data_IF_204263554293
#
_entry.id   IF_204263554293
#
_cell.length_a   1.000
_cell.length_b   1.000
_cell.length_c   1.000
_cell.angle_alpha   90.00
_cell.angle_beta   90.00
_cell.angle_gamma   90.00
#
_symmetry.space_group_name_H-M   'P 1'
#
loop_
_entity.id
_entity.type
_entity.pdbx_description
1 polymer ?
#
# COMPACT_ATOMS: atom_id res chain seq x y z
N UNK A 1 -19.57 8.10 -0.99
CA UNK A 1 -20.38 7.83 -2.15
C UNK A 1 -20.51 9.06 -2.97
N UNK A 2 -20.80 9.69 -4.10
CA UNK A 2 -20.57 10.88 -4.95
C UNK A 2 -20.08 11.76 -4.57
N UNK A 3 -18.65 11.49 -5.14
CA UNK A 3 -17.36 12.37 -4.25
C UNK A 3 -16.81 12.39 -5.76
N UNK A 4 -16.17 13.72 -6.38
CA UNK A 4 -15.37 13.40 -7.36
C UNK A 4 -14.14 13.61 -6.11
N UNK A 5 -13.26 12.30 -7.15
CA UNK A 5 -11.92 12.00 -6.77
C UNK A 5 -10.39 13.40 -6.93
N UNK A 6 -9.75 12.82 -6.04
CA UNK A 6 -8.37 14.22 -6.59
C UNK A 6 -7.42 13.35 -7.57
N UNK A 7 -7.20 14.03 -9.05
CA UNK A 7 -5.63 13.31 -9.46
C UNK A 7 -4.79 14.27 -9.23
N UNK A 8 -4.19 13.75 -9.55
CA UNK A 8 -2.81 14.52 -9.01
C UNK A 8 -1.99 14.74 -10.52
N UNK A 9 -1.31 16.55 -10.81
CA UNK A 9 -1.09 16.82 -11.53
C UNK A 9 0.29 16.43 -11.85
N UNK A 10 1.34 15.87 -11.13
CA UNK A 10 2.42 15.31 -10.74
C UNK A 10 2.39 14.04 -11.40
N UNK A 11 1.49 13.16 -11.41
CA UNK A 11 1.07 11.74 -12.07
C UNK A 11 0.40 11.98 -13.13
N UNK A 12 -0.04 13.46 -13.43
CA UNK A 12 -0.51 13.32 -14.99
C UNK A 12 0.48 13.82 -15.95
N UNK A 13 1.72 14.22 -15.43
CA UNK A 13 2.65 14.39 -15.78
C UNK A 13 3.96 13.12 -16.50
N UNK A 14 4.04 12.58 -15.55
CA UNK A 14 4.97 11.21 -15.36
C UNK A 14 4.19 10.55 -16.69
N UNK A 15 2.93 10.57 -16.53
CA UNK A 15 2.25 9.41 -17.57
C UNK A 15 2.18 9.70 -18.94
N UNK A 16 2.33 11.51 -18.91
CA UNK A 16 2.55 12.53 -20.50
C UNK A 16 4.00 11.82 -20.41
N UNK A 17 4.88 11.92 -20.14
CA UNK A 17 6.08 11.31 -20.72
C UNK A 17 6.27 10.19 -21.26
N UNK A 18 5.42 8.98 -20.60
CA UNK A 18 5.64 7.49 -21.12
C UNK A 18 4.18 7.69 -22.37
N UNK A 19 3.47 8.64 -22.69
CA UNK A 19 2.36 8.45 -23.81
C UNK A 19 3.38 9.22 -24.73
N UNK A 20 4.43 9.70 -24.95
CA UNK A 20 4.91 10.63 -25.59
C UNK A 20 5.47 9.65 -26.72
N UNK A 21 6.29 8.49 -25.74
CA UNK A 21 6.93 7.26 -26.52
C UNK A 21 6.22 5.84 -26.82
N UNK A 22 5.14 5.81 -25.84
CA UNK A 22 4.30 5.08 -26.64
C UNK A 22 3.15 4.52 -27.38
N UNK A 23 2.81 4.00 -28.37
CA UNK A 23 1.99 3.74 -29.44
C UNK A 23 1.15 2.22 -29.20
N UNK A 24 -0.29 2.48 -30.08
CA UNK A 24 -1.09 1.34 -29.78
C UNK A 24 -2.10 1.23 -28.63
N UNK A 25 -2.23 0.15 -28.02
CA UNK A 25 -3.44 -0.49 -26.86
C UNK A 25 -2.62 0.18 -26.00
N UNK A 26 -1.15 0.12 -25.66
CA UNK A 26 -0.20 1.26 -24.26
C UNK A 26 -0.67 2.46 -24.42
N UNK A 27 -0.32 2.99 -25.48
CA UNK A 27 -0.75 4.81 -25.58
C UNK A 27 -2.61 5.15 -25.26
N UNK A 28 -3.41 4.22 -25.75
CA UNK A 28 -4.73 4.02 -25.47
C UNK A 28 -4.53 4.15 -24.10
N UNK A 29 -4.63 3.18 -23.18
CA UNK A 29 -4.69 3.01 -21.93
C UNK A 29 -3.93 3.66 -21.29
N UNK A 30 -2.73 4.56 -21.13
CA UNK A 30 -1.89 5.26 -20.46
C UNK A 30 -3.13 6.73 -20.73
N UNK A 31 -3.49 7.06 -21.93
CA UNK A 31 -3.89 8.48 -22.12
C UNK A 31 -5.34 8.23 -20.92
N UNK A 32 -6.18 7.11 -21.20
CA UNK A 32 -7.16 7.15 -19.98
C UNK A 32 -6.85 7.40 -18.87
N UNK A 33 -5.40 6.46 -18.50
CA UNK A 33 -4.92 6.78 -17.15
C UNK A 33 -5.05 7.83 -16.71
N UNK A 34 -4.34 9.15 -17.62
CA UNK A 34 -4.45 10.68 -17.26
C UNK A 34 -5.52 10.75 -16.17
N UNK A 35 -7.07 10.84 -16.21
CA UNK A 35 -8.24 11.18 -15.47
C UNK A 35 -8.10 9.96 -14.51
N UNK A 36 -7.32 8.86 -13.94
CA UNK A 36 -8.04 8.38 -12.99
C UNK A 36 -7.23 8.41 -11.73
N UNK A 37 -7.68 8.65 -10.39
CA UNK A 37 -7.33 9.02 -9.34
C UNK A 37 -6.44 8.05 -8.62
N UNK A 38 -5.12 8.73 -8.38
CA UNK A 38 -4.67 7.35 -7.14
C UNK A 38 -3.92 8.02 -5.74
N UNK A 39 -3.30 7.52 -4.99
CA UNK A 39 -3.22 7.84 -3.58
C UNK A 39 -1.56 8.62 -3.83
N UNK A 40 -1.30 9.32 -2.89
CA UNK A 40 -0.06 10.06 -2.84
C UNK A 40 0.27 9.53 -1.54
N UNK A 41 1.61 9.17 -1.65
CA UNK A 41 2.34 8.58 -0.66
C UNK A 41 2.98 9.91 0.07
N UNK A 42 3.63 9.99 1.41
CA UNK A 42 3.76 10.48 2.01
C UNK A 42 5.12 9.66 2.81
N UNK A 43 5.65 9.02 2.27
CA UNK A 43 7.01 8.56 2.72
C UNK A 43 7.68 8.85 3.15
N UNK A 44 8.09 10.43 3.28
CA UNK A 44 9.04 11.05 4.14
C UNK A 44 8.49 12.33 4.64
N UNK A 45 9.15 12.97 5.65
CA UNK A 45 8.67 14.63 5.93
C UNK A 45 8.61 15.95 4.90
N UNK A 46 9.65 15.69 4.28
CA UNK A 46 9.91 16.90 3.60
C UNK A 46 9.05 16.37 2.01
N UNK A 47 7.76 15.63 2.14
CA UNK A 47 6.65 15.86 1.34
C UNK A 47 5.38 16.31 2.46
N UNK A 48 5.43 17.29 3.43
CA UNK A 48 4.43 17.55 4.25
C UNK A 48 4.16 18.56 3.84
N UNK A 49 5.21 19.60 3.73
CA UNK A 49 4.63 21.24 3.55
C UNK A 49 5.54 21.51 2.56
N UNK A 50 4.99 22.49 1.46
CA UNK A 50 5.49 22.52 0.12
C UNK A 50 4.12 23.65 -0.57
N UNK A 51 4.72 23.84 -1.52
CA UNK A 51 4.03 25.17 -2.68
C UNK A 51 3.36 24.31 -3.77
N UNK A 52 3.85 23.44 -3.79
CA UNK A 52 3.54 22.62 -4.99
C UNK A 52 2.73 20.77 -4.59
N UNK A 53 2.50 20.39 -6.48
CA UNK A 53 1.51 19.23 -5.89
C UNK A 53 2.25 18.28 -5.88
N UNK A 54 3.65 17.98 -5.55
CA UNK A 54 4.57 16.95 -4.84
C UNK A 54 4.30 17.13 -3.47
N UNK A 55 3.49 17.86 -2.94
CA UNK A 55 3.67 18.64 -0.90
C UNK A 55 1.80 17.79 -0.72
N UNK A 56 1.59 17.52 0.72
CA UNK A 56 0.74 17.41 0.91
C UNK A 56 -0.29 18.50 1.09
N UNK A 57 0.60 19.89 1.76
CA UNK A 57 0.13 20.93 1.67
C UNK A 57 -0.50 21.95 0.29
N UNK A 58 0.24 21.51 -0.83
CA UNK A 58 0.41 22.05 -1.98
C UNK A 58 -0.85 21.25 -2.66
N UNK A 59 -1.07 19.41 -2.51
CA UNK A 59 -2.27 18.98 -3.13
C UNK A 59 -3.58 19.87 -2.29
N UNK A 60 -3.53 19.64 -0.66
CA UNK A 60 -4.52 20.22 -0.79
C UNK A 60 -5.11 21.28 -0.74
N UNK A 61 -4.07 22.58 -1.08
CA UNK A 61 -4.35 23.82 -2.02
C UNK A 61 -4.95 23.39 -3.14
N UNK A 62 -4.39 23.00 -4.25
CA UNK A 62 -5.01 22.78 -5.25
C UNK A 62 -6.17 22.19 -5.10
N UNK A 63 -6.95 20.83 -4.41
CA UNK A 63 -7.77 20.30 -4.18
C UNK A 63 -8.85 21.52 -3.78
N UNK A 64 -8.78 22.44 -2.62
CA UNK A 64 -9.74 23.70 -2.47
C UNK A 64 -9.99 24.33 -3.63
N UNK A 65 -9.25 24.56 -4.47
CA UNK A 65 -9.11 25.73 -5.35
C UNK A 65 -10.55 24.74 -6.35
N UNK A 66 -10.67 23.75 -6.72
CA UNK A 66 -11.69 22.97 -7.92
C UNK A 66 -13.11 23.00 -6.94
N UNK A 67 -13.53 22.79 -7.61
CA UNK A 67 -14.81 22.86 -7.67
C UNK A 67 -16.04 21.88 -8.46
N UNK A 68 -16.40 20.75 -8.44
CA UNK A 68 -16.74 20.49 -6.72
C UNK A 68 -15.30 20.42 -6.39
N UNK A 69 -15.12 20.49 -4.66
CA UNK A 69 -13.95 20.21 -4.06
C UNK A 69 -13.99 18.59 -4.07
N UNK A 70 -12.44 18.05 -4.83
CA UNK A 70 -12.64 16.48 -4.94
C UNK A 70 -12.04 15.77 -3.31
N UNK A 71 -12.52 14.50 -3.24
CA UNK A 71 -11.58 13.38 -2.24
C UNK A 71 -10.32 13.44 -2.45
N UNK A 72 -9.45 13.63 -1.66
CA UNK A 72 -7.80 13.38 -1.84
C UNK A 72 -7.85 12.50 -0.81
N UNK A 73 -7.03 11.54 -1.09
CA UNK A 73 -6.06 10.00 -1.02
C UNK A 73 -4.34 10.37 -0.32
N UNK A 74 -3.72 9.78 0.82
CA UNK A 74 -3.12 10.13 1.04
C UNK A 74 -2.26 8.32 1.70
N UNK A 75 -1.35 8.06 1.34
CA UNK A 75 -0.65 7.05 2.40
C UNK A 75 0.22 7.70 3.28
N UNK A 76 -0.09 7.31 4.32
CA UNK A 76 0.79 7.44 5.73
C UNK A 76 2.17 6.63 5.97
N UNK A 77 3.14 7.26 5.61
CA UNK A 77 4.30 5.71 5.65
C UNK A 77 5.65 6.17 6.05
N UNK A 78 5.91 6.25 7.25
CA UNK A 78 7.20 6.74 8.37
C UNK A 78 7.20 6.55 9.12
N UNK A 79 6.98 5.18 9.73
CA UNK A 79 7.47 4.79 10.97
C UNK A 79 9.00 4.04 11.14
N UNK A 80 8.96 4.97 12.58
CA UNK A 80 10.48 4.17 12.72
C UNK A 80 11.14 3.03 13.06
N UNK A 81 12.13 2.58 11.45
CA UNK A 81 12.42 1.23 11.32
C UNK A 81 11.43 0.77 10.83
N UNK A 82 10.43 1.56 9.54
CA UNK A 82 9.78 1.04 8.47
C UNK A 82 10.58 0.05 7.60
N UNK A 83 9.03 -0.81 7.29
CA UNK A 83 9.65 -1.89 6.09
C UNK A 83 10.39 -3.18 6.94
N UNK A 84 9.98 -3.15 8.43
CA UNK A 84 11.14 -4.46 8.80
C UNK A 84 11.97 -5.73 8.65
N UNK A 85 10.65 -6.26 7.63
CA UNK A 85 11.33 -7.35 6.77
C UNK A 85 11.96 -7.40 5.59
N UNK A 86 11.61 -5.88 5.42
CA UNK A 86 12.25 -5.88 3.99
C UNK A 86 13.67 -5.78 3.78
N UNK A 87 14.72 -6.13 2.64
CA UNK A 87 15.95 -5.65 2.61
C UNK A 87 16.52 -4.90 2.59
N UNK A 88 16.33 -3.31 2.02
CA UNK A 88 16.13 -2.40 1.76
C UNK A 88 14.80 -1.57 1.87
N UNK A 89 14.95 -1.11 3.17
CA UNK A 89 13.54 0.22 3.70
C UNK A 89 13.84 1.28 3.12
N UNK A 90 13.13 2.42 2.90
CA UNK A 90 13.08 3.65 2.43
C UNK A 90 13.15 4.25 3.65
N UNK A 91 12.77 3.77 4.81
CA UNK A 91 12.43 4.91 6.10
C UNK A 91 13.64 5.70 6.30
N UNK A 92 13.27 7.34 6.10
CA UNK A 92 13.93 8.22 7.25
C UNK A 92 14.35 8.25 8.73
N UNK A 93 13.16 7.63 9.46
CA UNK A 93 12.88 7.48 10.75
C UNK A 93 13.83 6.20 11.33
N UNK A 94 14.99 6.59 12.15
CA UNK A 94 15.71 5.40 12.96
C UNK A 94 15.16 5.64 14.25
N UNK A 95 14.82 3.77 14.78
CA UNK A 95 14.65 4.01 16.16
C UNK A 95 16.44 4.24 17.21
N UNK A 96 17.36 3.74 16.59
CA UNK A 96 18.91 4.29 16.68
C UNK A 96 19.25 4.17 15.26
N UNK A 97 19.79 5.53 14.80
CA UNK A 97 20.83 5.70 13.91
C UNK A 97 22.01 5.37 14.29
N UNK A 98 22.87 4.84 13.25
CA UNK A 98 24.68 4.88 12.75
C UNK A 98 25.27 5.90 12.48
N UNK A 99 26.36 6.13 12.47
CA UNK A 99 26.97 7.07 12.46
C UNK A 99 26.90 7.99 11.03
N UNK A 100 26.66 6.35 10.25
CA UNK A 100 26.20 6.95 8.70
C UNK A 100 25.28 7.32 8.41
N UNK A 101 24.40 7.42 9.33
CA UNK A 101 22.51 7.92 9.29
C UNK A 101 21.75 6.89 8.57
N UNK A 102 22.17 5.60 8.54
CA UNK A 102 21.50 4.60 8.45
C UNK A 102 21.07 4.03 9.51
N UNK A 103 19.85 3.07 9.25
CA UNK A 103 19.41 2.90 10.94
C UNK A 103 19.76 1.73 11.36
N UNK A 104 19.99 1.13 12.73
CA UNK A 104 20.65 0.12 13.07
C UNK A 104 19.64 -0.79 14.10
N UNK A 105 19.12 -1.60 13.35
CA UNK A 105 18.28 -2.71 13.24
C UNK A 105 18.36 -3.78 14.34
N UNK A 106 19.55 -3.80 14.94
CA UNK A 106 20.56 -4.75 15.73
C UNK A 106 20.12 -4.00 17.69
N UNK A 107 20.12 -2.78 17.58
CA UNK A 107 19.85 -1.82 18.67
C UNK A 107 18.74 -2.05 19.45
N UNK A 108 18.01 -2.92 20.28
CA UNK A 108 17.15 -2.89 21.01
C UNK A 108 17.11 -1.92 21.79
N UNK A 109 15.58 -1.86 22.17
CA UNK A 109 15.05 -0.66 23.18
C UNK A 109 13.77 0.04 23.18
N UNK A 110 13.29 1.12 23.56
CA UNK A 110 11.94 1.48 23.56
C UNK A 110 11.80 2.81 22.76
N UNK A 111 12.58 2.76 21.76
CA UNK A 111 12.64 3.91 20.35
C UNK A 111 12.37 5.29 20.73
N UNK A 112 12.69 5.14 21.86
CA UNK A 112 11.37 7.05 22.20
C UNK A 112 12.11 7.73 21.58
N UNK A 113 13.76 8.07 20.68
CA UNK A 113 13.98 8.86 19.43
C UNK A 113 13.31 8.93 18.75
N UNK A 114 13.24 7.94 17.96
CA UNK A 114 12.34 7.56 16.81
C UNK A 114 10.83 7.65 16.92
N UNK A 115 10.28 7.75 17.93
CA UNK A 115 9.03 7.50 18.45
C UNK A 115 8.56 9.47 18.48
N UNK A 116 9.96 10.11 19.02
CA UNK A 116 9.19 11.75 19.15
C UNK A 116 9.35 12.09 17.66
N UNK A 117 10.43 12.06 17.02
CA UNK A 117 10.40 12.26 15.62
C UNK A 117 9.46 11.96 14.67
N UNK A 118 8.78 10.82 14.54
CA UNK A 118 7.43 10.11 14.07
C UNK A 118 6.89 11.59 14.50
N UNK A 119 6.00 11.54 15.95
CA UNK A 119 5.05 11.74 16.38
C UNK A 119 5.07 13.35 16.11
N UNK A 120 6.66 14.52 16.21
CA UNK A 120 6.82 15.18 16.31
C UNK A 120 6.91 16.24 15.17
N UNK A 121 7.46 15.44 13.85
CA UNK A 121 8.14 15.96 13.05
C UNK A 121 7.58 15.02 11.85
N UNK A 122 6.29 14.84 11.58
CA UNK A 122 5.82 13.79 10.94
C UNK A 122 4.48 14.05 10.89
N UNK A 123 3.97 13.26 12.04
CA UNK A 123 2.46 13.26 12.54
C UNK A 123 1.90 14.61 12.76
N UNK A 124 2.33 15.05 13.85
CA UNK A 124 1.79 16.45 14.16
C UNK A 124 2.14 17.86 13.33
N UNK A 125 2.72 18.06 11.84
CA UNK A 125 2.86 18.46 11.27
C UNK A 125 2.03 17.84 10.22
N UNK A 126 1.88 16.88 9.51
CA UNK A 126 0.93 16.77 8.76
C UNK A 126 -0.66 16.99 9.44
N UNK A 127 -0.92 16.71 10.44
CA UNK A 127 -2.42 16.87 11.14
C UNK A 127 -2.79 18.31 10.96
N UNK A 128 -1.61 18.98 11.34
CA UNK A 128 -1.33 20.84 11.22
C UNK A 128 -1.62 21.35 10.04
N UNK A 129 -0.86 20.84 8.70
CA UNK A 129 -2.28 20.82 7.31
C UNK A 129 -3.09 20.11 6.98
N UNK A 130 -3.87 19.43 7.65
CA UNK A 130 -4.92 18.94 7.37
C UNK A 130 -6.07 19.97 7.88
N UNK A 131 -5.79 19.87 9.08
CA UNK A 131 -6.15 20.80 9.59
C UNK A 131 -6.59 22.59 9.40
N UNK A 132 -5.22 23.15 8.75
CA UNK A 132 -5.91 24.42 7.69
C UNK A 132 -6.37 24.53 6.37
N UNK A 133 -7.29 22.36 5.95
CA UNK A 133 -7.93 22.75 5.01
C UNK A 133 -9.38 21.56 5.29
N UNK A 134 -10.03 22.17 6.25
CA UNK A 134 -11.39 21.51 6.80
C UNK A 134 -12.22 21.43 5.74
N UNK A 135 -12.26 21.90 4.70
CA UNK A 135 -13.12 22.07 3.35
C UNK A 135 -12.63 20.70 2.51
N UNK A 136 -11.43 20.10 2.50
CA UNK A 136 -11.01 19.06 2.01
C UNK A 136 -11.64 17.69 2.05
N UNK A 137 -11.98 17.30 1.57
CA UNK A 137 -12.69 15.38 2.34
C UNK A 137 -11.10 15.05 2.03
N UNK A 138 -10.78 14.47 3.06
CA UNK A 138 -9.43 13.53 3.09
C UNK A 138 -9.58 12.18 3.36
N UNK A 139 -9.36 10.97 2.61
CA UNK A 139 -8.32 9.63 3.32
C UNK A 139 -7.41 9.53 3.64
N UNK A 140 -6.63 8.30 4.58
CA UNK A 140 -5.71 7.96 5.02
C UNK A 140 -5.73 7.14 5.25
N UNK A 141 -4.52 6.37 4.28
CA UNK A 141 -3.89 4.98 4.67
C UNK A 141 -3.00 4.99 5.50
N UNK A 142 -2.80 3.95 6.73
CA UNK A 142 -1.99 4.27 7.98
C UNK A 142 -1.18 3.09 7.63
N UNK A 143 0.10 3.35 7.46
CA UNK A 143 1.28 2.48 7.56
C UNK A 143 1.30 0.83 6.79
N UNK A 144 1.48 1.19 5.29
CA UNK A 144 1.44 -0.51 5.32
C UNK A 144 2.48 -0.93 5.38
N UNK A 145 2.52 -1.95 5.30
CA UNK A 145 3.79 -3.00 6.10
C UNK A 145 4.59 -2.86 7.00
N UNK A 146 3.14 -2.65 8.02
CA UNK A 146 3.92 -2.55 9.38
C UNK A 146 3.60 -3.59 10.05
N UNK A 147 2.47 -3.42 10.93
CA UNK A 147 1.08 -3.99 12.12
C UNK A 147 1.38 -6.06 11.72
N UNK A 148 1.05 -6.07 9.76
CA UNK A 148 0.99 -7.26 9.65
C UNK A 148 2.45 -7.98 9.73
N UNK A 149 4.00 -7.44 9.94
CA UNK A 149 5.03 -7.93 10.11
C UNK A 149 5.20 -8.19 11.55
N UNK A 150 4.22 -8.17 12.83
CA UNK A 150 4.41 -8.19 14.17
C UNK A 150 3.60 -9.53 14.47
N UNK A 151 2.28 -9.97 13.08
CA UNK A 151 1.71 -10.84 13.55
C UNK A 151 2.41 -12.01 12.70
N UNK A 152 3.46 -11.93 11.84
CA UNK A 152 4.10 -13.52 10.80
C UNK A 152 5.73 -12.90 11.39
N UNK A 153 6.50 -11.86 11.34
CA UNK A 153 7.67 -11.87 11.13
C UNK A 153 8.09 -11.98 12.47
N UNK A 154 7.84 -11.84 13.43
CA UNK A 154 8.89 -11.69 14.89
C UNK A 154 10.35 -12.22 14.99
N UNK A 155 10.02 -13.59 14.09
CA UNK A 155 11.32 -14.52 13.84
C UNK A 155 12.25 -13.63 13.03
N UNK A 156 11.82 -12.56 12.71
CA UNK A 156 13.10 -11.81 12.14
C UNK A 156 13.70 -10.78 13.16
N UNK A 157 15.21 -10.75 13.30
CA UNK A 157 15.83 -9.59 13.76
C UNK A 157 15.47 -8.35 14.05
N UNK A 158 15.28 -7.82 12.84
CA UNK A 158 14.47 -6.84 12.65
C UNK A 158 12.71 -6.39 13.11
N UNK A 159 12.51 -6.98 13.01
CA UNK A 159 10.99 -6.89 13.32
C UNK A 159 10.62 -7.64 14.75
N UNK A 160 11.18 -8.57 15.11
CA UNK A 160 10.89 -9.05 16.60
C UNK A 160 12.17 -7.91 17.30
N UNK A 161 13.06 -7.41 17.27
CA UNK A 161 13.36 -6.36 17.56
C UNK A 161 12.38 -5.53 18.53
N UNK A 162 12.84 -5.28 20.02
CA UNK A 162 12.11 -4.63 21.12
C UNK A 162 11.69 -3.31 20.52
N UNK A 163 12.32 -2.55 19.62
CA UNK A 163 12.79 -1.00 19.23
C UNK A 163 11.90 -0.81 18.00
N UNK A 164 11.57 -1.65 17.28
CA UNK A 164 10.63 -1.63 16.17
C UNK A 164 9.17 -1.99 16.92
N UNK A 165 9.13 -3.19 17.88
CA UNK A 165 7.67 -3.44 18.08
C UNK A 165 7.29 -2.16 19.02
N UNK A 166 8.13 -1.70 19.99
CA UNK A 166 7.68 -0.50 20.44
C UNK A 166 7.54 0.96 19.81
N UNK A 167 8.12 0.89 18.40
CA UNK A 167 7.70 2.04 17.30
C UNK A 167 6.55 1.65 16.34
N UNK A 168 6.26 0.33 16.36
CA UNK A 168 4.87 0.18 15.83
C UNK A 168 3.66 0.27 16.93
N UNK A 169 3.93 -0.18 17.84
CA UNK A 169 3.06 -0.10 18.44
C UNK A 169 2.55 1.24 19.41
N UNK A 170 3.52 2.26 19.39
CA UNK A 170 3.31 3.25 19.74
C UNK A 170 3.07 4.37 18.78
N UNK A 171 3.48 4.34 17.27
CA UNK A 171 3.44 5.17 16.75
C UNK A 171 1.94 5.50 15.78
N UNK A 172 1.27 4.08 15.73
CA UNK A 172 0.39 3.70 14.59
C UNK A 172 -0.81 4.56 15.58
N UNK A 173 -0.81 3.59 16.69
CA UNK A 173 -2.02 4.36 17.47
C UNK A 173 -2.30 6.06 18.02
N UNK A 174 -1.13 6.31 17.61
CA UNK A 174 -0.66 8.03 18.23
C UNK A 174 -1.41 8.50 16.49
N UNK A 175 -1.02 8.19 15.23
CA UNK A 175 -1.22 8.87 14.77
C UNK A 175 -2.97 8.85 14.22
N UNK A 176 -3.42 7.71 14.35
CA UNK A 176 -4.54 7.12 14.46
C UNK A 176 -5.68 8.25 15.01
N UNK A 177 -4.68 8.59 16.42
CA UNK A 177 -5.79 9.28 17.33
C UNK A 177 -5.51 11.14 16.98
N UNK A 178 -4.32 11.15 16.44
CA UNK A 178 -4.20 12.29 16.27
C UNK A 178 -4.80 12.52 14.53
N UNK A 179 -5.14 12.21 14.01
CA UNK A 179 -5.92 12.38 12.83
C UNK A 179 -7.11 12.20 12.78
N UNK A 180 -7.77 11.05 13.91
CA UNK A 180 -8.79 11.18 14.53
C UNK A 180 -10.06 12.48 15.27
N UNK A 181 -9.19 13.34 15.30
CA UNK A 181 -9.98 14.14 15.71
C UNK A 181 -10.14 15.47 14.42
N UNK A 182 -9.87 14.95 13.36
CA UNK A 182 -10.27 15.50 11.96
C UNK A 182 -11.13 15.31 11.37
N UNK A 183 -12.45 16.05 11.79
CA UNK A 183 -14.16 15.01 11.38
C UNK A 183 -13.69 15.27 9.78
N UNK A 184 -13.44 16.17 9.34
CA UNK A 184 -13.32 16.00 7.34
C UNK A 184 -12.22 14.88 6.95
N UNK A 185 -11.34 13.70 7.98
CA UNK A 185 -10.50 12.85 7.69
C UNK A 185 -11.16 11.53 8.07
N UNK A 186 -10.77 10.57 7.00
CA UNK A 186 -11.20 9.06 7.04
C UNK A 186 -9.86 8.33 7.53
N UNK A 187 -10.28 6.93 8.12
CA UNK A 187 -9.00 6.63 8.38
C UNK A 187 -9.12 5.18 8.10
N UNK A 188 -8.32 4.46 7.08
CA UNK A 188 -8.25 2.89 7.31
C UNK A 188 -6.95 2.50 7.33
N UNK A 189 -6.89 1.77 8.19
CA UNK A 189 -5.83 0.77 8.70
C UNK A 189 -5.05 -0.21 7.89
N UNK A 190 -3.99 0.02 7.75
CA UNK A 190 -3.61 -1.48 6.59
C UNK A 190 -3.46 -2.89 7.21
N UNK A 191 -3.90 -3.83 6.36
CA UNK A 191 -4.11 -4.99 6.91
C UNK A 191 -3.44 -5.74 5.55
N UNK A 192 -2.40 -5.49 5.48
CA UNK A 192 -1.70 -6.28 4.10
C UNK A 192 -2.55 -7.02 2.74
N UNK A 193 -2.63 -8.45 2.88
CA UNK A 193 -2.91 -8.62 1.05
C UNK A 193 -3.73 -10.33 1.89
N UNK A 194 -4.55 -10.96 1.40
CA UNK A 194 -4.65 -12.40 1.39
C UNK A 194 -3.55 -13.48 1.50
N UNK A 195 -2.78 -13.12 0.50
CA UNK A 195 -1.77 -14.18 0.39
C UNK A 195 -0.69 -14.15 1.62
N UNK A 196 -1.10 -13.09 2.59
CA UNK A 196 0.10 -13.06 3.59
C UNK A 196 -0.10 -13.38 5.17
N UNK A 197 -1.49 -12.60 4.81
CA UNK A 197 -2.60 -12.38 6.61
C UNK A 197 -3.95 -13.58 6.35
N UNK A 198 -4.07 -13.90 5.33
CA UNK A 198 -5.14 -15.17 4.87
C UNK A 198 -5.24 -16.18 5.96
N UNK A 199 -4.20 -16.95 6.17
CA UNK A 199 -4.08 -18.05 7.55
C UNK A 199 -4.42 -17.67 8.50
N UNK A 200 -5.47 -18.49 9.23
CA UNK A 200 -6.07 -18.07 10.36
C UNK A 200 -5.77 -18.01 11.68
N UNK A 201 -4.49 -18.65 11.65
CA UNK A 201 -3.64 -17.77 12.93
C UNK A 201 -2.79 -16.49 12.63
N UNK A 202 -2.28 -16.17 11.13
CA UNK A 202 -1.41 -14.95 10.96
C UNK A 202 -2.55 -14.09 11.74
N UNK A 203 -3.89 -14.18 11.15
CA UNK A 203 -5.55 -12.98 11.18
C UNK A 203 -5.81 -13.68 12.43
N UNK A 204 -5.84 -14.35 13.07
CA UNK A 204 -6.02 -14.34 14.57
C UNK A 204 -4.85 -13.38 15.38
N UNK A 205 -3.61 -13.66 14.92
CA UNK A 205 -2.37 -12.58 15.43
C UNK A 205 -2.74 -11.16 15.38
N UNK A 206 -3.02 -10.81 14.36
CA UNK A 206 -3.04 -9.33 13.94
C UNK A 206 -4.27 -8.90 14.28
N UNK A 207 -5.52 -9.80 14.25
CA UNK A 207 -6.23 -9.12 14.81
C UNK A 207 -6.50 -8.89 16.93
N UNK A 208 -5.81 -9.64 17.24
CA UNK A 208 -5.43 -9.54 18.57
C UNK A 208 -4.60 -8.39 18.54
N UNK A 209 -3.78 -8.23 18.23
CA UNK A 209 -2.28 -6.93 17.79
C UNK A 209 -3.59 -5.97 17.92
N UNK A 210 -4.40 -5.92 17.12
CA UNK A 210 -5.19 -4.43 16.24
C UNK A 210 -6.03 -4.06 17.46
N UNK A 211 -6.53 -5.41 18.06
CA UNK A 211 -7.75 -5.21 19.29
C UNK A 211 -6.85 -4.75 20.35
N UNK A 212 -5.86 -4.75 20.97
CA UNK A 212 -5.23 -4.56 22.09
C UNK A 212 -4.81 -2.91 21.81
N UNK A 213 -4.52 -1.97 20.51
CA UNK A 213 -4.65 -1.38 20.56
C UNK A 213 -5.44 0.16 20.85
N UNK A 214 -6.81 -0.50 21.56
CA UNK A 214 -7.55 0.38 21.35
C UNK A 214 -8.36 1.50 20.30
N UNK A 215 -7.93 0.93 19.14
CA UNK A 215 -8.11 2.41 18.19
C UNK A 215 -9.25 2.02 17.14
N UNK A 216 -10.00 0.74 16.79
CA UNK A 216 -10.82 0.34 16.34
C UNK A 216 -12.26 1.33 16.06
N UNK A 217 -12.60 1.90 17.21
CA UNK A 217 -13.47 2.86 17.18
C UNK A 217 -13.53 4.11 16.18
N UNK A 218 -11.93 4.58 15.86
CA UNK A 218 -11.16 5.53 15.41
C UNK A 218 -11.01 5.46 13.81
N UNK A 219 -11.09 4.14 13.57
CA UNK A 219 -10.84 4.04 11.80
C UNK A 219 -12.18 3.80 11.02
N UNK A 220 -12.65 4.07 9.70
CA UNK A 220 -13.37 3.42 9.48
C UNK A 220 -13.22 2.13 8.75
N UNK A 221 -12.19 1.53 8.54
CA UNK A 221 -12.02 0.44 8.51
C UNK A 221 -10.48 -0.11 7.98
N UNK A 222 -10.28 -1.10 7.17
CA UNK A 222 -8.62 -1.49 6.94
C UNK A 222 -8.24 -1.12 5.43
N UNK A 223 -7.32 -1.06 4.53
CA UNK A 223 -6.71 -1.32 3.78
C UNK A 223 -6.23 -2.60 3.55
N UNK A 224 -6.47 -3.28 2.17
CA UNK A 224 -5.74 -4.32 1.83
C UNK A 224 -5.38 -4.00 0.62
N UNK A 225 -4.10 -5.39 -0.19
CA UNK A 225 -3.24 -5.26 -1.52
C UNK A 225 -2.56 -4.03 -1.56
N UNK A 226 -2.54 -3.11 -0.50
CA UNK A 226 -1.48 -1.75 -1.07
C UNK A 226 -0.27 -2.02 -1.18
N UNK A 227 -0.22 -1.34 -2.53
CA UNK A 227 1.08 -1.52 -3.52
C UNK A 227 1.67 -3.54 -3.59
N UNK A 228 0.60 -4.52 -3.59
CA UNK A 228 0.79 -5.51 -4.16
C UNK A 228 -0.11 -6.15 -5.08
N UNK A 229 -0.24 -7.17 -5.50
CA UNK A 229 -0.43 -7.89 -6.80
C UNK A 229 -1.87 -9.37 -6.46
N UNK A 230 -2.22 -8.93 -5.69
CA UNK A 230 -2.74 -10.63 -5.04
C UNK A 230 -4.15 -9.71 -6.08
N UNK A 231 -4.96 -11.14 -6.99
CA UNK A 231 -6.40 -10.74 -7.52
C UNK A 231 -7.33 -10.42 -6.89
N UNK A 232 -8.30 -9.30 -7.52
CA UNK A 232 -9.29 -8.73 -6.73
C UNK A 232 -10.24 -9.90 -6.81
N UNK A 233 -10.49 -11.21 -7.50
CA UNK A 233 -11.37 -12.39 -8.04
C UNK A 233 -12.84 -12.13 -7.46
N UNK A 234 -13.52 -13.25 -7.00
CA UNK A 234 -15.14 -12.91 -7.21
C UNK A 234 -15.24 -13.46 -5.54
N UNK A 235 -16.00 -12.93 -4.89
CA UNK A 235 -16.00 -13.18 -3.36
C UNK A 235 -17.03 -14.56 -3.63
N UNK A 236 -16.73 -15.37 -2.56
CA UNK A 236 -17.25 -16.42 -2.30
C UNK A 236 -18.75 -16.33 -1.13
N UNK A 237 -19.58 -17.39 -0.99
CA UNK A 237 -21.02 -17.02 -0.11
C UNK A 237 -20.36 -16.98 1.00
N UNK A 238 -19.16 -17.35 1.34
CA UNK A 238 -18.89 -17.45 3.52
C UNK A 238 -17.57 -17.55 3.34
N UNK A 239 -17.06 -17.59 4.37
CA UNK A 239 -15.59 -17.78 4.77
C UNK A 239 -15.05 -19.17 4.76
N UNK A 240 -13.59 -19.54 4.32
CA UNK A 240 -13.70 -20.86 4.14
C UNK A 240 -14.13 -21.58 3.03
N UNK A 241 -14.88 -21.19 1.81
CA UNK A 241 -15.54 -21.81 1.01
C UNK A 241 -15.04 -22.69 0.37
N UNK A 242 -13.96 -22.80 -0.11
CA UNK A 242 -13.02 -23.20 -0.66
C UNK A 242 -12.12 -24.30 -0.01
N UNK A 243 -11.90 -24.26 1.30
CA UNK A 243 -11.12 -25.05 1.76
C UNK A 243 -11.42 -26.53 2.02
N UNK A 244 -9.91 -27.69 2.28
CA UNK A 244 -10.79 -28.74 2.02
C UNK A 244 -10.86 -29.23 0.67
N UNK A 245 -10.51 -28.28 -0.59
CA UNK A 245 -10.32 -28.97 -1.79
C UNK A 245 -11.96 -28.76 -2.46
N UNK A 246 -12.63 -28.24 -1.21
CA UNK A 246 -14.35 -27.82 -1.79
C UNK A 246 -14.08 -26.87 -2.93
N UNK A 247 -15.38 -26.85 -3.74
CA UNK A 247 -15.83 -26.31 -4.44
C UNK A 247 -14.72 -25.61 -5.41
N UNK A 248 -14.12 -26.60 -6.08
CA UNK A 248 -12.84 -25.92 -6.79
C UNK A 248 -13.35 -25.63 -8.34
N UNK A 249 -14.57 -26.09 -8.71
CA UNK A 249 -14.94 -25.45 -9.86
C UNK A 249 -15.88 -23.87 -9.92
N UNK A 250 -15.77 -23.55 -8.44
CA UNK A 250 -16.82 -22.50 -8.40
C UNK A 250 -15.70 -21.29 -8.64
N UNK A 251 -15.29 -19.90 -9.61
CA UNK A 251 -14.88 -18.87 -9.91
C UNK A 251 -14.47 -18.30 -8.76
N UNK A 252 -14.90 -18.48 -7.31
CA UNK A 252 -14.52 -17.60 -6.34
C UNK A 252 -13.30 -18.12 -5.64
N UNK A 253 -13.00 -19.89 -5.94
CA UNK A 253 -12.06 -20.62 -5.58
C UNK A 253 -10.67 -20.71 -6.35
N UNK A 254 -11.01 -19.80 -7.52
CA UNK A 254 -9.68 -19.62 -8.32
C UNK A 254 -8.50 -19.46 -7.49
N UNK A 255 -7.22 -19.88 -7.44
CA UNK A 255 -6.33 -19.89 -6.38
C UNK A 255 -4.94 -19.83 -7.68
N UNK A 256 -4.30 -18.65 -7.72
CA UNK A 256 -3.38 -18.46 -8.64
C UNK A 256 -2.29 -18.42 -8.02
N UNK A 257 -2.39 -18.56 -6.67
CA UNK A 257 -1.32 -18.83 -5.59
C UNK A 257 -0.97 -19.89 -4.77
N UNK A 258 -1.79 -20.80 -4.92
CA UNK A 258 -1.75 -21.94 -4.90
C UNK A 258 -1.98 -22.03 -3.06
N UNK A 259 -2.51 -20.99 -2.33
CA UNK A 259 -3.03 -20.56 -1.19
C UNK A 259 -3.68 -22.11 -0.53
N UNK A 260 -4.78 -21.97 -1.00
CA UNK A 260 -6.01 -23.36 -0.63
C UNK A 260 -4.98 -24.58 -0.11
N UNK A 261 -4.28 -25.10 -0.93
CA UNK A 261 -2.89 -25.79 -0.46
C UNK A 261 -2.27 -25.81 0.72
N UNK A 262 -2.18 -24.58 1.19
CA UNK A 262 -1.73 -24.17 2.08
C UNK A 262 -2.71 -23.64 3.44
N UNK A 263 -3.54 -24.27 3.03
CA UNK A 263 -5.18 -24.15 4.28
C UNK A 263 -4.96 -22.41 4.61
N UNK A 264 -4.90 -21.90 3.37
CA UNK A 264 -4.90 -20.45 3.35
C UNK A 264 -6.42 -20.01 2.47
N UNK A 265 -7.82 -19.82 3.59
CA UNK A 265 -8.73 -19.48 2.73
C UNK A 265 -8.98 -17.98 1.78
N UNK A 266 -7.75 -17.69 1.81
CA UNK A 266 -7.66 -16.14 1.16
C UNK A 266 -7.44 -15.79 -0.24
N UNK A 267 -7.81 -16.98 -0.94
CA UNK A 267 -6.99 -16.92 -2.43
C UNK A 267 -7.38 -15.80 -3.46
N UNK A 268 -7.80 -14.92 -2.72
CA UNK A 268 -8.30 -13.31 -3.69
C UNK A 268 -8.78 -12.49 -2.37
N UNK A 269 -8.58 -10.98 -2.51
CA UNK A 269 -8.54 -9.87 -1.83
C UNK A 269 -10.27 -9.65 -1.39
N UNK A 270 -11.44 -10.40 -2.24
CA UNK A 270 -12.49 -10.37 -1.24
C UNK A 270 -13.14 -11.92 -0.62
N UNK A 271 -12.45 -12.15 -0.98
CA UNK A 271 -12.40 -13.37 0.09
C UNK A 271 -11.75 -13.04 1.22
N UNK A 272 -10.43 -12.28 1.35
CA UNK A 272 -9.70 -11.92 2.25
C UNK A 272 -10.43 -11.09 3.36
N UNK A 273 -11.03 -10.26 2.59
CA UNK A 273 -12.02 -9.24 3.32
C UNK A 273 -13.40 -9.73 4.25
N UNK A 274 -13.79 -10.76 3.43
CA UNK A 274 -14.27 -11.37 4.38
C UNK A 274 -13.47 -12.22 5.70
N UNK A 275 -13.01 -12.56 5.23
CA UNK A 275 -12.28 -13.41 6.35
C UNK A 275 -11.37 -12.26 7.40
N UNK A 276 -10.85 -11.28 7.35
CA UNK A 276 -10.82 -9.90 7.98
C UNK A 276 -11.84 -9.28 8.68
N UNK A 277 -13.20 -9.18 8.17
CA UNK A 277 -14.48 -8.67 8.65
C UNK A 277 -15.02 -9.66 10.01
N UNK A 278 -14.62 -10.56 9.83
CA UNK A 278 -15.08 -11.70 10.59
C UNK A 278 -14.56 -11.83 12.13
N UNK A 279 -13.09 -10.98 11.56
CA UNK A 279 -12.63 -11.35 13.08
C UNK A 279 -12.89 -10.04 14.12
N UNK A 280 -13.42 -8.72 13.85
CA UNK A 280 -14.12 -7.65 13.79
C UNK A 280 -15.51 -7.45 14.31
N UNK A 281 -16.44 -8.52 14.31
CA UNK A 281 -17.71 -8.70 14.38
C UNK A 281 -18.70 -7.25 15.14
N UNK A 282 -18.38 -6.71 16.15
CA UNK A 282 -18.05 -5.88 16.80
C UNK A 282 -18.20 -4.17 16.38
N UNK A 283 -17.14 -3.97 15.12
CA UNK A 283 -16.45 -3.31 14.86
C UNK A 283 -17.23 -2.71 13.00
N UNK A 284 -18.03 -3.64 13.04
CA UNK A 284 -18.34 -3.95 11.32
C UNK A 284 -17.43 -2.99 10.36
N UNK A 285 -16.36 -3.13 10.19
CA UNK A 285 -15.34 -2.32 9.44
C UNK A 285 -15.57 -2.42 8.18
N UNK A 286 -15.23 -0.77 7.30
CA UNK A 286 -15.40 -1.28 6.08
C UNK A 286 -14.06 -1.26 5.44
N UNK A 287 -14.00 -1.44 4.15
CA UNK A 287 -12.86 -1.85 3.36
C UNK A 287 -12.57 -0.85 2.07
N UNK A 288 -11.00 -0.77 1.95
CA UNK A 288 -10.69 -0.30 0.36
C UNK A 288 -9.59 -1.29 0.30
N UNK A 289 -9.40 -1.88 -1.19
CA UNK A 289 -9.01 -3.00 -2.00
C UNK A 289 -8.02 -2.14 -2.95
N UNK A 290 -6.64 -2.24 -3.13
CA UNK A 290 -5.61 -1.79 -3.83
C UNK A 290 -5.84 -2.55 -5.25
N UNK A 291 -6.22 -1.46 -6.19
CA UNK A 291 -6.65 -2.30 -7.44
C UNK A 291 -5.62 -2.16 -8.29
N UNK A 292 -4.68 -0.81 -8.34
CA UNK A 292 -3.61 -0.73 -9.27
C UNK A 292 -2.75 -1.26 -9.96
N UNK A 293 -2.70 -2.39 -9.81
CA UNK A 293 -1.24 -3.58 -10.50
C UNK A 293 -1.96 -5.28 -10.76
N UNK A 294 -2.99 -5.20 -10.03
CA UNK A 294 -3.72 -6.32 -9.94
C UNK A 294 -5.04 -6.95 -11.22
N UNK A 295 -4.38 -6.18 -12.09
CA UNK A 295 -5.54 -6.75 -13.34
C UNK A 295 -5.47 -8.02 -13.99
N UNK A 296 -3.74 -8.32 -13.47
CA UNK A 296 -3.87 -9.75 -14.09
C UNK A 296 -3.65 -11.25 -12.91
N UNK A 297 -4.31 -11.92 -13.14
CA UNK A 297 -4.28 -12.77 -12.19
C UNK A 297 -2.70 -13.85 -12.00
N UNK A 298 -2.82 -14.59 -12.52
CA UNK A 298 -1.72 -15.76 -12.82
C UNK A 298 -0.10 -14.86 -13.36
N UNK A 299 -0.14 -14.04 -13.17
CA UNK A 299 1.36 -13.89 -13.91
C UNK A 299 2.74 -13.61 -12.66
N UNK A 300 2.31 -14.33 -11.20
CA UNK A 300 3.59 -14.54 -10.31
C UNK A 300 4.12 -15.91 -10.78
N UNK A 301 5.24 -16.31 -10.66
CA UNK A 301 5.60 -17.70 -10.66
C UNK A 301 5.69 -17.92 -8.82
N UNK A 302 5.60 -16.98 -8.03
CA UNK A 302 5.69 -17.11 -6.64
C UNK A 302 4.74 -15.95 -6.17
N UNK A 303 3.84 -15.66 -5.08
CA UNK A 303 2.97 -14.66 -4.78
C UNK A 303 3.61 -13.91 -3.72
N UNK A 304 4.68 -14.98 -2.90
CA UNK A 304 5.34 -13.77 -2.04
C UNK A 304 6.26 -12.79 -2.98
N UNK A 305 6.38 -12.88 -4.25
CA UNK A 305 7.34 -11.56 -4.81
C UNK A 305 5.96 -10.41 -5.50
N UNK A 306 6.96 -9.41 -4.59
CA UNK A 306 6.06 -8.31 -4.47
C UNK A 306 6.23 -6.89 -5.12
N UNK A 307 8.04 -7.02 -5.89
CA UNK A 307 8.94 -5.96 -6.17
C UNK A 307 8.79 -6.33 -7.80
N UNK A 308 7.98 -5.14 -8.52
CA UNK A 308 7.87 -5.06 -9.73
C UNK A 308 7.77 -5.96 -10.76
N UNK A 309 6.30 -6.49 -10.35
CA UNK A 309 5.83 -7.98 -10.94
C UNK A 309 5.74 -8.04 -12.07
N UNK A 310 6.21 -8.58 -13.17
CA UNK A 310 6.25 -9.05 -14.45
C UNK A 310 4.79 -9.64 -15.07
N UNK A 311 4.62 -9.10 -15.99
CA UNK A 311 2.66 -9.41 -16.51
C UNK A 311 2.56 -8.99 -15.70
N UNK A 312 2.56 -8.22 -14.64
CA UNK A 312 1.25 -7.49 -14.31
C UNK A 312 0.57 -6.55 -15.19
N UNK A 313 -0.42 -6.41 -14.67
CA UNK A 313 -1.33 -5.18 -15.62
C UNK A 313 -2.22 -3.89 -14.41
N UNK A 314 -2.42 -2.92 -14.93
CA UNK A 314 -3.85 -2.38 -14.13
C UNK A 314 -4.81 -2.79 -13.95
N UNK A 315 -5.66 -2.72 -13.01
CA UNK A 315 -6.42 -3.70 -12.53
C UNK A 315 -7.91 -2.54 -12.33
N UNK A 316 -9.03 -2.42 -11.94
CA UNK A 316 -10.31 -1.98 -11.40
C UNK A 316 -10.13 -0.51 -11.51
N UNK A 317 -10.13 0.53 -12.26
CA UNK A 317 -10.16 1.66 -12.05
C UNK A 317 -10.81 2.10 -10.57
N UNK A 318 -10.50 2.94 -10.08
CA UNK A 318 -11.05 3.60 -8.83
C UNK A 318 -12.21 3.56 -8.43
N UNK A 319 -13.47 3.20 -7.68
CA UNK A 319 -14.84 3.32 -8.14
C UNK A 319 -15.48 2.37 -7.09
N UNK A 320 -16.80 2.95 -6.57
CA UNK A 320 -17.85 2.72 -5.30
C UNK A 320 -18.76 1.45 -5.77
N UNK A 321 -18.59 0.98 -6.77
CA UNK A 321 -19.13 0.20 -7.39
C UNK A 321 -18.69 -1.28 -7.09
N UNK A 322 -18.82 -1.96 -5.60
CA UNK A 322 -17.72 -2.88 -5.29
C UNK A 322 -18.94 -4.18 -5.35
N UNK A 323 -17.83 -5.53 -5.35
CA UNK A 323 -18.95 -6.65 -5.15
C UNK A 323 -19.70 -6.56 -4.07
N UNK A 324 -19.34 -6.08 -2.86
CA UNK A 324 -19.95 -5.96 -1.54
C UNK A 324 -19.67 -4.56 -1.01
N UNK A 325 -21.29 -3.86 -1.47
CA UNK A 325 -20.61 -2.52 -1.19
C UNK A 325 -21.22 -1.70 -0.14
N UNK A 326 -21.82 -3.40 0.77
CA UNK A 326 -21.88 -3.09 2.31
C UNK A 326 -20.25 -3.24 3.30
N UNK A 327 -19.72 -4.12 2.58
CA UNK A 327 -18.51 -3.96 3.34
C UNK A 327 -17.24 -3.42 2.88
N UNK A 328 -17.23 -3.35 1.23
CA UNK A 328 -16.08 -2.70 0.44
C UNK A 328 -16.73 -0.84 0.45
N UNK A 329 -16.26 -0.16 0.68
CA UNK A 329 -16.07 1.38 0.41
C UNK A 329 -15.91 1.92 -1.24
N UNK A 330 -14.52 1.20 -1.42
CA UNK A 330 -13.94 1.47 -2.73
C UNK A 330 -13.01 0.78 -3.22
N UNK A 331 -12.83 0.39 -4.42
CA UNK A 331 -11.27 -0.38 -5.07
C UNK A 331 -10.68 1.28 -5.21
N UNK A 332 -9.67 1.49 -5.61
CA UNK A 332 -8.66 2.22 -5.30
C UNK A 332 -7.37 2.12 -5.97
N UNK A 333 -6.47 3.02 -6.42
CA UNK A 333 -5.37 2.77 -6.76
C UNK A 333 -4.28 3.16 -5.50
N UNK A 334 -4.00 2.53 -4.84
CA UNK A 334 -3.12 3.41 -3.48
C UNK A 334 -2.09 3.19 -3.88
N UNK A 335 -0.77 2.36 -4.45
CA UNK A 335 -0.10 2.47 -5.16
C UNK A 335 -0.15 2.62 -6.43
N UNK A 336 0.42 3.91 -6.89
CA UNK A 336 0.46 5.11 -8.00
C UNK A 336 1.23 4.23 -9.33
N UNK A 337 0.35 3.66 -10.16
CA UNK A 337 1.00 2.76 -11.46
C UNK A 337 1.97 3.81 -12.07
N UNK A 338 2.97 2.93 -11.83
CA UNK A 338 4.24 3.59 -13.03
C UNK A 338 5.03 3.69 -11.83
N UNK A 339 5.24 4.21 -10.67
CA UNK A 339 5.61 4.28 -9.67
C UNK A 339 6.92 2.54 -9.09
N UNK A 340 8.22 2.84 -9.37
CA UNK A 340 8.96 1.63 -9.29
C UNK A 340 8.75 0.94 -7.44
N UNK A 341 8.70 -0.14 -7.28
CA UNK A 341 8.50 -0.91 -6.42
C UNK A 341 10.30 -0.74 -5.35
N UNK A 342 11.52 -1.03 -6.32
CA UNK A 342 12.71 -1.16 -5.91
C UNK A 342 13.19 -1.01 -6.98
N UNK A 343 14.70 -0.65 -6.13
CA UNK A 343 15.54 -1.00 -7.61
C UNK A 343 16.12 -2.12 -7.77
N UNK A 344 16.64 -2.34 -9.08
CA UNK A 344 17.63 -3.81 -9.41
C UNK A 344 18.44 -3.14 -8.79
N UNK A 345 19.73 -4.68 -8.63
CA UNK A 345 21.10 -4.09 -8.23
C UNK A 345 22.38 -3.49 -8.71
N UNK A 346 21.12 -3.25 -10.24
CA UNK A 346 22.18 -2.16 -11.10
C UNK A 346 21.17 -0.82 -11.30
N UNK A 347 21.12 0.25 -11.20
CA UNK A 347 20.57 1.36 -11.50
C UNK A 347 20.59 1.62 -12.56
N UNK A 348 19.32 2.45 -13.21
CA UNK A 348 19.37 2.62 -14.79
C UNK A 348 20.83 3.46 -15.39
N UNK A 349 21.32 4.38 -14.94
CA UNK A 349 22.82 5.32 -14.94
C UNK A 349 23.90 4.33 -14.67
N UNK A 350 23.87 2.82 -14.58
CA UNK A 350 24.78 1.95 -14.33
C UNK A 350 25.75 1.77 -12.58
N UNK A 351 25.47 2.57 -11.86
CA UNK A 351 25.73 2.53 -10.82
C UNK A 351 24.71 1.64 -9.51
N UNK A 352 25.51 1.46 -8.61
CA UNK A 352 24.94 0.22 -7.43
C UNK A 352 23.14 0.82 -6.89
N UNK A 353 22.62 -0.36 -7.07
CA UNK A 353 21.41 0.57 -5.84
C UNK A 353 22.43 0.47 -4.26
N UNK A 354 21.94 1.22 -3.86
CA UNK A 354 21.91 1.73 -2.37
C UNK A 354 21.58 0.85 -1.33
N UNK A 355 20.20 0.56 -1.55
CA UNK A 355 19.12 -0.16 -1.10
C UNK A 355 18.57 -1.67 -2.10
N UNK A 356 19.32 -2.71 -2.44
CA UNK A 356 18.87 -3.39 -3.42
C UNK A 356 18.02 -4.40 -2.08
N UNK A 357 16.78 -4.60 -2.58
CA UNK A 357 15.95 -6.01 -2.07
C UNK A 357 16.36 -6.92 -3.04
N UNK A 358 16.65 -8.38 -2.58
CA UNK A 358 16.82 -9.62 -3.55
C UNK A 358 15.33 -9.46 -4.08
N UNK A 359 14.43 -9.48 -3.24
CA UNK A 359 13.06 -9.49 -4.18
C UNK A 359 12.85 -8.99 -5.77
N UNK A 360 13.61 -8.13 -5.60
CA UNK A 360 13.63 -6.81 -6.97
C UNK A 360 14.27 -7.62 -7.55
N UNK A 361 15.18 -8.87 -7.11
CA UNK A 361 16.46 -9.40 -8.16
C UNK A 361 15.35 -10.98 -8.58
N UNK A 362 14.23 -10.91 -8.21
CA UNK A 362 13.49 -12.14 -8.29
C UNK A 362 13.25 -12.62 -9.83
N UNK A 363 12.95 -13.64 -10.37
CA UNK A 363 12.50 -13.97 -11.73
C UNK A 363 11.11 -13.45 -12.03
N UNK A 364 10.50 -12.93 -11.18
CA UNK A 364 8.78 -12.54 -11.51
C UNK A 364 9.02 -10.74 -11.53
N UNK A 365 10.38 -10.28 -10.93
CA UNK A 365 10.76 -8.75 -11.08
C UNK A 365 11.25 -8.32 -12.72
N UNK A 366 10.53 -7.27 -12.97
CA UNK A 366 11.05 -6.64 -14.36
C UNK A 366 12.26 -5.85 -14.40
N UNK A 367 13.45 -5.70 -15.26
CA UNK A 367 14.68 -5.29 -15.12
C UNK A 367 15.86 -5.76 -14.36
N UNK A 368 15.46 -6.85 -13.85
CA UNK A 368 16.15 -8.14 -13.29
C UNK A 368 17.04 -8.97 -14.44
N UNK A 369 16.46 -8.99 -15.45
CA UNK A 369 16.78 -9.64 -16.68
C UNK A 369 17.16 -9.37 -17.78
N UNK A 370 18.17 -9.86 -18.85
CA UNK A 370 18.99 -9.34 -19.60
C UNK A 370 18.45 -9.28 -20.97
N UNK A 371 18.80 -7.50 -21.25
CA UNK A 371 17.89 -6.65 -22.30
C UNK A 371 16.63 -5.89 -21.64
N UNK A 372 16.30 -5.92 -20.54
CA UNK A 372 15.03 -5.08 -19.92
C UNK A 372 15.79 -3.90 -19.28
N UNK A 373 15.48 -2.74 -19.43
CA UNK A 373 15.69 -1.17 -19.04
C UNK A 373 15.64 -1.69 -17.24
N UNK A 374 16.46 -1.38 -16.48
CA UNK A 374 16.91 -1.37 -15.40
C UNK A 374 15.52 -0.49 -14.39
N UNK A 375 15.12 -0.76 -13.22
CA UNK A 375 14.50 -0.34 -12.63
C UNK A 375 15.19 0.56 -11.44
N UNK A 376 14.21 2.09 -11.60
CA UNK A 376 15.26 2.84 -10.49
C UNK A 376 14.48 2.57 -9.45
N UNK A 377 15.32 3.53 -8.20
CA UNK A 377 14.45 3.37 -6.69
C UNK A 377 13.07 3.56 -6.69
N UNK A 378 12.62 3.17 -5.36
CA UNK A 378 11.14 2.95 -5.23
C UNK A 378 10.58 4.28 -5.40
N UNK A 379 9.38 4.14 -5.71
CA UNK A 379 8.87 5.52 -6.00
C UNK A 379 9.15 6.57 -7.33
N UNK A 380 10.54 5.82 -7.31
CA UNK A 380 10.31 7.02 -9.07
C UNK A 380 9.72 6.05 -9.96
N UNK A 381 9.77 7.03 -11.11
CA UNK A 381 9.00 6.37 -12.33
C UNK A 381 9.57 5.68 -13.13
N UNK A 382 9.50 4.20 -13.36
CA UNK A 382 9.34 3.56 -14.18
C UNK A 382 8.55 2.98 -15.81
N UNK A 383 9.06 3.90 -16.43
CA UNK A 383 8.53 3.98 -17.75
C UNK A 383 8.01 2.16 -18.27
N UNK A 384 9.27 1.44 -18.43
CA UNK A 384 8.76 -0.04 -18.57
C UNK A 384 8.22 -0.74 -17.78
N UNK A 385 7.94 -0.34 -16.52
CA UNK A 385 6.50 -1.06 -15.77
C UNK A 385 5.62 -0.40 -16.40
N UNK A 386 5.46 1.01 -16.36
CA UNK A 386 3.83 1.75 -16.49
C UNK A 386 3.70 1.32 -17.74
N UNK A 387 4.48 0.85 -19.10
CA UNK A 387 3.97 0.53 -20.13
C UNK A 387 3.47 -0.51 -20.47
N UNK A 388 4.20 -2.01 -19.37
CA UNK A 388 3.85 -3.18 -19.40
C UNK A 388 2.43 -3.17 -18.91
N UNK A 389 1.93 -2.53 -17.68
CA UNK A 389 0.95 -2.46 -16.47
C UNK A 389 -0.52 -1.98 -17.58
N UNK A 390 -0.31 -1.12 -18.47
CA UNK A 390 -0.68 -0.76 -19.27
C UNK A 390 -1.20 -1.57 -20.55
N UNK A 391 -0.35 -2.14 -21.46
CA UNK A 391 -0.19 -3.52 -22.08
C UNK A 391 -1.35 -4.61 -21.42
N UNK A 392 -1.42 -5.13 -20.36
CA UNK A 392 -1.77 -5.58 -19.75
C UNK A 392 -3.21 -5.47 -18.88
N UNK A 393 -3.38 -3.75 -18.85
CA UNK A 393 -4.64 -3.89 -18.32
C UNK A 393 -5.83 -4.09 -18.12
N UNK A 394 -6.47 -4.63 -17.63
CA UNK A 394 -8.13 -5.16 -17.04
C UNK A 394 -8.66 -4.03 -15.82
N UNK A 395 -8.72 -3.07 -17.05
CA UNK A 395 -9.84 -1.93 -16.14
C UNK A 395 -10.90 -1.42 -16.16
#
# INVERSE_FOLDING_TARGET
MGRTYYVNPTYQQELQTSINTASGKVKDTLTKMLNVPSAYWIDVMSKIKGSNTSSVEGILRDAASKNPIPLVTFIVYDLPNRDCHAKASNGEICCYPNADGTCNYDQSGDCAAGIRTYTSQYIDPFASVLASFPQVPTVLIIEPDSLPNLATNQGDPHCGNSATVAAYKAGVPYAINKFSTLSHVTLYLDAAHGGWLGWPNNLQSFAQTITGMGVLGKIRGFSTNVANYQPLGVQCPQVGWCLNNQHQSDPCCADPCRLESQWNPAQNELNYVMELAAQFPSASPHFVIDTGRNGVPNMRADCANWCNIRGAGVGSVPTTSTANATLIDAYFWLKTPGESDGCTEVLPDGSRCPRFDSFCGSQDSIGSRSGEPRAPQAGHWFDYQVKMLAQNANM
#
